data_IF_106680259745
#
_entry.id   IF_106680259745
#
_cell.length_a   1.000
_cell.length_b   1.000
_cell.length_c   1.000
_cell.angle_alpha   90.00
_cell.angle_beta   90.00
_cell.angle_gamma   90.00
#
_symmetry.space_group_name_H-M   'P 1'
#
loop_
_entity.id
_entity.type
_entity.pdbx_description
1 polymer ?
#
# COMPACT_ATOMS: atom_id res chain seq x y z
N UNK A 1 4.35 10.10 7.04
CA UNK A 1 4.21 9.20 5.93
C UNK A 1 4.41 7.73 6.76
N UNK A 2 3.81 6.68 7.15
CA UNK A 2 4.23 5.38 7.56
C UNK A 2 5.08 4.70 6.32
N UNK A 3 4.53 5.05 5.15
CA UNK A 3 5.33 4.35 4.25
C UNK A 3 7.22 4.95 3.99
N UNK A 4 7.52 5.96 3.52
CA UNK A 4 8.79 6.46 3.85
C UNK A 4 9.24 6.86 5.09
N UNK A 5 8.24 6.75 6.31
CA UNK A 5 9.00 7.06 7.80
C UNK A 5 9.03 8.60 7.75
N UNK A 6 8.65 9.59 6.81
CA UNK A 6 9.35 11.31 7.28
C UNK A 6 8.05 11.48 7.58
N UNK A 7 8.34 13.34 7.72
CA UNK A 7 7.42 13.98 8.31
C UNK A 7 6.20 14.72 7.35
N UNK A 8 5.38 15.16 7.24
CA UNK A 8 4.83 15.88 6.15
C UNK A 8 5.20 17.47 6.30
N UNK A 9 5.74 18.08 5.07
CA UNK A 9 6.08 19.39 4.68
C UNK A 9 4.84 20.41 4.26
N UNK A 10 5.04 21.41 3.68
CA UNK A 10 4.09 22.60 3.43
C UNK A 10 4.28 22.06 2.11
N UNK A 11 3.55 22.22 1.33
CA UNK A 11 3.56 21.99 -0.24
C UNK A 11 3.75 20.52 -0.55
N UNK A 12 3.97 19.39 0.39
CA UNK A 12 3.67 18.10 0.05
C UNK A 12 1.75 17.80 -0.07
N UNK A 13 1.90 16.99 -1.56
CA UNK A 13 0.58 16.44 -1.46
C UNK A 13 0.65 14.70 -0.93
N UNK A 14 -0.60 14.94 -0.26
CA UNK A 14 -0.86 14.12 0.76
C UNK A 14 -2.99 13.19 0.45
N UNK A 15 -2.82 11.97 0.27
CA UNK A 15 -3.75 11.09 0.04
C UNK A 15 -4.63 10.71 1.25
N UNK A 16 -5.31 10.43 1.48
CA UNK A 16 -6.22 9.93 2.49
C UNK A 16 -6.95 8.97 1.69
N UNK A 17 -6.80 7.64 2.40
CA UNK A 17 -8.03 6.54 2.28
C UNK A 17 -9.24 6.42 2.77
N UNK A 18 -10.19 6.57 1.91
CA UNK A 18 -11.33 7.00 2.82
C UNK A 18 -12.26 5.59 3.45
N UNK A 19 -11.72 4.20 3.30
CA UNK A 19 -12.17 3.03 4.13
C UNK A 19 -11.91 3.56 5.16
N UNK A 20 -10.14 3.96 5.85
CA UNK A 20 -9.92 3.81 6.95
C UNK A 20 -9.08 5.00 7.84
N UNK A 21 -9.24 6.48 6.71
CA UNK A 21 -8.95 7.92 6.89
C UNK A 21 -7.73 8.21 7.48
N UNK A 22 -6.57 6.93 6.77
CA UNK A 22 -4.91 7.00 7.37
C UNK A 22 -4.44 8.28 6.13
N UNK A 23 -3.61 8.57 6.58
CA UNK A 23 -2.84 9.56 5.55
C UNK A 23 -1.22 9.21 5.12
N UNK A 24 -0.97 9.67 3.53
CA UNK A 24 -0.07 9.34 2.89
C UNK A 24 0.35 9.95 1.90
N UNK A 25 1.91 10.19 1.75
CA UNK A 25 2.71 10.78 0.26
C UNK A 25 1.71 10.21 -1.01
N UNK A 26 0.77 11.30 -1.41
CA UNK A 26 0.40 10.83 -2.81
C UNK A 26 1.41 9.36 -4.06
N UNK A 27 2.99 10.36 -3.69
CA UNK A 27 4.16 8.82 -4.92
C UNK A 27 3.86 8.06 -3.76
N UNK A 28 3.99 8.46 -2.07
CA UNK A 28 3.94 6.66 -1.28
C UNK A 28 2.67 6.10 -1.45
N UNK A 29 1.88 6.32 -1.93
CA UNK A 29 0.53 5.20 -1.14
C UNK A 29 0.44 5.28 -2.88
N UNK A 30 0.67 5.51 -3.86
CA UNK A 30 0.59 5.24 -5.20
C UNK A 30 1.41 3.97 -5.72
N UNK A 31 2.63 4.51 -4.94
CA UNK A 31 3.82 2.80 -5.38
C UNK A 31 3.55 1.91 -5.01
N UNK A 32 3.01 2.01 -3.24
CA UNK A 32 2.34 0.96 -2.61
C UNK A 32 1.06 0.07 -3.10
N UNK A 33 0.19 0.73 -3.72
CA UNK A 33 -1.02 0.29 -4.63
C UNK A 33 -0.74 -0.02 -5.51
N UNK A 34 0.54 -0.01 -6.16
CA UNK A 34 0.88 -0.93 -7.43
C UNK A 34 1.06 -2.30 -6.67
N UNK A 35 1.21 -2.95 -6.02
CA UNK A 35 1.73 -3.63 -5.42
C UNK A 35 0.32 -4.32 -4.32
N UNK A 36 0.37 -3.88 -3.79
CA UNK A 36 -0.69 -3.67 -2.23
C UNK A 36 -1.98 -3.19 -2.07
N UNK A 37 -3.75 -3.50 -2.18
CA UNK A 37 -4.53 -2.79 -2.61
C UNK A 37 -5.21 -3.13 -0.97
N UNK A 38 -4.11 -2.56 0.00
CA UNK A 38 -4.79 -2.60 1.21
C UNK A 38 -4.00 -1.31 2.08
N UNK A 39 -4.70 -0.74 3.55
CA UNK A 39 -3.57 0.25 3.92
C UNK A 39 -2.35 -0.52 4.56
N UNK A 40 -1.35 0.45 4.64
CA UNK A 40 0.08 -0.28 5.35
C UNK A 40 -0.27 -0.07 6.63
N UNK A 41 -1.11 0.53 7.44
CA UNK A 41 -1.27 0.80 8.69
C UNK A 41 -1.97 -0.11 9.30
N UNK A 42 -3.67 -0.23 8.50
CA UNK A 42 -4.32 -0.99 9.55
C UNK A 42 -4.78 -2.38 8.60
N UNK A 43 -4.32 -2.72 7.05
CA UNK A 43 -4.65 -3.41 6.43
C UNK A 43 -6.16 -3.29 5.70
N UNK A 44 -6.80 -2.80 6.01
CA UNK A 44 -8.08 -2.42 5.50
C UNK A 44 -7.91 -2.40 4.46
N UNK A 45 -8.44 -2.85 3.38
CA UNK A 45 -8.50 -3.24 1.26
C UNK A 45 -9.03 -1.67 1.14
N UNK A 46 -8.45 -1.26 -0.16
CA UNK A 46 -8.47 -0.36 -0.45
C UNK A 46 -9.29 -0.19 -1.84
N UNK A 47 -10.72 -0.17 -1.58
CA UNK A 47 -11.93 -0.34 -2.91
C UNK A 47 -11.63 0.76 -4.26
N UNK A 48 -10.98 -0.10 -4.97
CA UNK A 48 -10.40 1.05 -6.31
C UNK A 48 -11.73 0.51 -7.14
N UNK A 49 -12.55 1.47 -7.02
CA UNK A 49 -13.71 1.73 -8.44
C UNK A 49 -13.19 2.12 -8.97
N UNK A 50 -12.65 1.20 -10.46
CA UNK A 50 -11.91 0.92 -11.78
C UNK A 50 -12.39 1.84 -12.28
N UNK A 51 -12.23 3.25 -13.62
CA UNK A 51 -12.53 3.08 -14.75
C UNK A 51 -11.33 2.47 -15.71
N UNK A 52 -11.47 0.93 -15.53
CA UNK A 52 -10.92 0.13 -16.73
C UNK A 52 -9.43 0.20 -17.32
N UNK A 53 -8.89 -0.26 -16.55
CA UNK A 53 -7.74 -1.42 -17.93
C UNK A 53 -7.23 -2.75 -17.51
N UNK A 54 -7.46 -3.53 -17.85
CA UNK A 54 -6.73 -5.28 -17.83
C UNK A 54 -5.36 -5.20 -17.92
N UNK A 55 -4.58 -6.02 -16.32
CA UNK A 55 -3.79 -6.94 -17.18
C UNK A 55 -3.69 -7.61 -15.65
N UNK A 56 -3.77 -9.05 -15.82
CA UNK A 56 -3.05 -9.94 -14.54
C UNK A 56 -2.04 -10.16 -14.54
N UNK A 57 -0.98 -9.75 -14.13
CA UNK A 57 0.60 -10.00 -13.40
C UNK A 57 0.49 -10.22 -12.29
N UNK A 58 0.82 -11.84 -11.80
CA UNK A 58 1.12 -12.08 -10.20
C UNK A 58 2.49 -11.79 -10.06
N UNK A 59 2.64 -11.71 -8.42
CA UNK A 59 3.61 -11.60 -7.23
C UNK A 59 3.98 -12.77 -6.33
N UNK A 60 3.95 -13.74 -6.01
CA UNK A 60 4.55 -14.56 -5.17
C UNK A 60 4.15 -14.17 -3.38
N UNK A 61 3.68 -15.64 -3.03
CA UNK A 61 3.37 -15.96 -1.71
C UNK A 61 5.00 -16.33 -1.56
N UNK A 62 6.38 -15.81 -0.96
CA UNK A 62 6.77 -16.08 -0.57
C UNK A 62 7.25 -16.38 1.22
N UNK A 63 6.74 -17.69 1.00
CA UNK A 63 6.63 -18.16 2.42
C UNK A 63 8.37 -18.99 2.51
N UNK A 64 8.27 -17.86 3.38
CA UNK A 64 10.30 -18.61 4.00
C UNK A 64 9.95 -19.28 5.01
N UNK A 65 10.68 -20.50 4.93
CA UNK A 65 11.32 -21.50 5.07
C UNK A 65 11.50 -21.79 7.02
N UNK A 66 11.06 -23.20 7.09
CA UNK A 66 11.20 -23.65 8.43
C UNK A 66 11.88 -24.99 8.22
N UNK A 67 13.45 -24.39 8.40
CA UNK A 67 14.58 -25.25 8.49
C UNK A 67 15.14 -25.33 9.46
N UNK A 68 14.79 -26.54 10.26
CA UNK A 68 15.52 -27.18 11.64
C UNK A 68 14.80 -26.31 13.10
N UNK A 69 14.81 -27.71 14.09
CA UNK A 69 15.30 -27.87 15.19
C UNK A 69 15.02 -29.44 15.64
N UNK A 70 15.84 -30.46 15.44
CA UNK A 70 16.15 -31.80 16.15
C UNK A 70 14.51 -32.74 16.49
#
# INVERSE_FOLDING_TARGET
CSVCLSVYEEGEEVRKLPQCKHYFHVLCIDMWLYSHLDCPICRTPVDVLCPGENSPDGMMESGAGMAASL
#
